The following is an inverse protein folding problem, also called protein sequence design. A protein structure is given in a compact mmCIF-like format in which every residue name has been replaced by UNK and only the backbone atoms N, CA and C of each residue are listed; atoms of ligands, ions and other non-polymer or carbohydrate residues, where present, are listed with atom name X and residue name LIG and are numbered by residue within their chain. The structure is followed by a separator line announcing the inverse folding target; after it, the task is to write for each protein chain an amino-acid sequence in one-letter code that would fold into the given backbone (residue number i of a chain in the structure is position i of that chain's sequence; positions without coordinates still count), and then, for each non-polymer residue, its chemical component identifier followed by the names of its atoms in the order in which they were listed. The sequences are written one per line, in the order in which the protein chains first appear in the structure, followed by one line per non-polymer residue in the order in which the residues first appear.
data_IF_192652864669
#
_entry.id   IF_192652864669
#
_cell.length_a   1.000
_cell.length_b   1.000
_cell.length_c   1.000
_cell.angle_alpha   90.00
_cell.angle_beta   90.00
_cell.angle_gamma   90.00
#
_symmetry.space_group_name_H-M   'P 1'
#
loop_
_entity.id
_entity.type
_entity.pdbx_description
1 polymer ?
#
# COMPACT_ATOMS: atom_id res chain seq x y z
N UNK A 1 -31.25 7.70 10.10
CA UNK A 1 -31.19 8.10 8.65
C UNK A 1 -29.60 8.57 8.18
N UNK A 2 -28.90 8.86 9.02
CA UNK A 2 -27.08 9.45 8.94
C UNK A 2 -26.44 7.52 8.46
N UNK A 3 -27.26 6.65 9.18
CA UNK A 3 -25.66 5.38 9.11
C UNK A 3 -25.60 4.48 7.71
N UNK A 4 -26.58 5.00 6.86
CA UNK A 4 -26.91 4.22 5.66
C UNK A 4 -25.86 4.93 4.74
N UNK A 5 -25.58 5.69 4.54
CA UNK A 5 -24.51 6.52 3.31
C UNK A 5 -23.34 6.60 3.97
N UNK A 6 -22.86 7.07 5.31
CA UNK A 6 -21.68 6.01 6.13
C UNK A 6 -21.15 5.24 6.08
N UNK A 7 -22.39 3.77 5.87
CA UNK A 7 -21.85 2.46 5.83
C UNK A 7 -21.70 2.19 4.11
N UNK A 8 -22.21 2.80 3.04
CA UNK A 8 -21.90 2.61 1.94
C UNK A 8 -20.78 3.34 1.41
N UNK A 9 -20.26 4.21 2.32
CA UNK A 9 -18.83 5.01 2.20
C UNK A 9 -17.43 3.83 2.56
N UNK A 10 -17.71 3.39 3.44
CA UNK A 10 -16.80 2.23 4.26
C UNK A 10 -16.91 1.11 2.96
N UNK A 11 -17.86 0.61 2.61
CA UNK A 11 -17.84 -0.44 1.67
C UNK A 11 -17.18 -0.15 0.48
N UNK A 12 -17.36 1.49 0.03
CA UNK A 12 -16.52 1.38 -1.37
C UNK A 12 -14.97 1.57 -0.53
N UNK A 13 -14.48 2.31 -0.09
CA UNK A 13 -13.55 2.20 0.42
C UNK A 13 -12.89 0.87 0.56
N UNK A 14 -13.37 -0.26 1.48
CA UNK A 14 -12.98 -1.35 1.44
C UNK A 14 -12.85 -2.01 0.10
N UNK A 15 -14.13 -2.04 -1.39
CA UNK A 15 -14.03 -2.43 -2.26
C UNK A 15 -12.69 -2.23 -3.04
N UNK A 16 -12.00 -0.77 -2.47
CA UNK A 16 -10.99 -0.77 -3.44
C UNK A 16 -9.66 -0.80 -2.89
N UNK A 17 -9.78 -0.70 -1.45
CA UNK A 17 -8.27 -1.11 -0.89
C UNK A 17 -7.96 -2.47 -0.83
N UNK A 18 -8.92 -3.78 -0.22
CA UNK A 18 -8.77 -4.76 0.12
C UNK A 18 -7.89 -5.21 -1.75
N UNK A 19 -8.32 -5.24 -2.64
CA UNK A 19 -8.27 -5.41 -4.41
C UNK A 19 -6.53 -5.10 -4.29
N UNK A 20 -6.45 -3.40 -4.24
CA UNK A 20 -5.38 -2.81 -3.84
C UNK A 20 -3.38 -3.43 -3.23
N UNK A 21 -4.44 -3.92 -2.28
CA UNK A 21 -3.15 -4.96 -1.28
C UNK A 21 -2.80 -6.43 -1.60
N UNK A 22 -3.93 -6.87 -2.33
CA UNK A 22 -4.05 -7.87 -3.24
C UNK A 22 -3.27 -7.81 -4.10
N UNK A 23 -3.21 -7.23 -4.81
CA UNK A 23 -2.28 -6.96 -6.26
C UNK A 23 -0.77 -6.54 -5.64
N UNK A 24 -1.18 -5.41 -5.02
CA UNK A 24 0.57 -5.74 -4.77
C UNK A 24 1.09 -6.95 -3.97
N UNK A 25 0.64 -7.85 -3.25
CA UNK A 25 1.51 -9.00 -2.93
C UNK A 25 1.39 -9.63 -3.96
N UNK A 26 0.64 -9.88 -5.19
CA UNK A 26 0.82 -10.74 -6.83
C UNK A 26 2.17 -10.22 -7.24
N UNK A 27 2.18 -9.18 -7.32
CA UNK A 27 2.81 -8.49 -8.32
C UNK A 27 4.39 -8.40 -7.66
N UNK A 28 4.30 -8.45 -6.43
CA UNK A 28 5.92 -9.33 -5.63
C UNK A 28 6.33 -10.29 -6.42
N UNK A 29 5.67 -11.50 -6.55
CA UNK A 29 5.63 -13.07 -7.26
C UNK A 29 5.61 -12.70 -8.43
N UNK A 30 5.07 -12.39 -9.23
CA UNK A 30 5.40 -11.65 -11.07
C UNK A 30 6.22 -11.06 -10.96
N UNK A 31 6.68 -10.00 -10.53
CA UNK A 31 7.90 -9.51 -10.36
C UNK A 31 9.68 -10.71 -10.94
N UNK A 32 9.18 -11.49 -9.20
CA UNK A 32 10.97 -12.57 -9.24
C UNK A 32 10.28 -13.56 -9.75
N UNK A 33 9.22 -13.87 -10.82
CA UNK A 33 8.94 -14.98 -11.65
C UNK A 33 9.31 -14.58 -13.07
N UNK A 34 9.32 -13.26 -13.28
CA UNK A 34 9.61 -12.50 -14.57
C UNK A 34 11.14 -12.37 -15.03
N UNK A 35 11.82 -11.61 -13.88
CA UNK A 35 13.53 -11.91 -13.44
C UNK A 35 13.87 -13.09 -13.12
N UNK A 36 13.21 -14.31 -12.86
CA UNK A 36 13.50 -15.33 -12.90
C UNK A 36 13.83 -16.19 -14.26
N UNK A 37 12.79 -15.74 -15.33
CA UNK A 37 12.61 -16.27 -16.66
C UNK A 37 13.48 -15.88 -17.46
N UNK A 38 13.82 -14.70 -17.20
CA UNK A 38 14.92 -13.60 -18.02
C UNK A 38 16.27 -14.30 -17.50
N UNK A 39 16.42 -14.92 -16.76
CA UNK A 39 17.73 -15.24 -16.02
C UNK A 39 18.12 -16.71 -16.01
N UNK A 40 17.18 -17.07 -16.86
CA UNK A 40 17.41 -18.97 -17.31
C UNK A 40 16.68 -19.61 -16.23
N UNK A 41 16.34 -19.26 -14.86
CA UNK A 41 16.13 -20.30 -13.77
C UNK A 41 14.39 -20.06 -13.43
N UNK A 42 13.94 -21.43 -12.69
CA UNK A 42 12.49 -21.60 -12.71
C UNK A 42 12.33 -20.03 -11.02
N UNK A 43 11.49 -19.26 -11.36
CA UNK A 43 10.77 -18.66 -10.41
C UNK A 43 10.28 -19.25 -9.22
N UNK A 44 9.68 -18.77 -8.02
CA UNK A 44 8.82 -19.17 -7.24
C UNK A 44 7.57 -20.39 -7.72
N UNK A 45 7.26 -20.94 -7.58
CA UNK A 45 6.63 -21.97 -8.12
C UNK A 45 5.04 -22.83 -6.73
N UNK A 46 5.25 -22.59 -5.53
CA UNK A 46 4.65 -23.09 -4.76
C UNK A 46 3.99 -21.87 -3.57
N UNK A 47 4.69 -21.27 -3.18
CA UNK A 47 4.27 -20.70 -1.77
C UNK A 47 4.53 -18.78 -2.37
N UNK A 48 3.19 -18.61 -2.71
CA UNK A 48 2.86 -16.74 -3.12
C UNK A 48 2.69 -15.90 -1.11
N UNK A 49 1.67 -16.95 -0.43
CA UNK A 49 2.12 -15.95 0.75
C UNK A 49 2.58 -16.76 1.93
N UNK A 50 3.47 -17.24 1.50
CA UNK A 50 4.83 -17.61 2.55
C UNK A 50 5.72 -16.84 3.35
N UNK A 51 5.87 -15.56 2.33
CA UNK A 51 6.39 -14.70 2.46
C UNK A 51 6.28 -13.40 3.72
N UNK A 52 5.30 -12.90 3.88
CA UNK A 52 3.82 -12.17 4.63
C UNK A 52 4.16 -12.97 5.89
N UNK A 53 3.79 -14.37 5.95
CA UNK A 53 3.99 -14.73 7.12
C UNK A 53 4.58 -15.22 7.96
N UNK A 54 6.03 -15.54 7.20
CA UNK A 54 6.95 -15.74 7.62
C UNK A 54 7.49 -13.98 8.57
N UNK A 55 7.21 -13.05 7.97
CA UNK A 55 7.54 -11.76 8.63
C UNK A 55 6.51 -11.65 9.48
N UNK A 56 5.59 -12.00 10.20
CA UNK A 56 4.62 -11.53 11.18
C UNK A 56 4.98 -12.86 12.21
N UNK A 57 5.83 -14.10 11.65
CA UNK A 57 6.16 -14.60 13.06
C UNK A 57 7.48 -14.14 13.50
N UNK A 58 8.12 -13.40 12.69
CA UNK A 58 9.84 -13.13 13.08
C UNK A 58 9.51 -12.10 14.36
N UNK A 59 10.80 -12.41 15.10
CA UNK A 59 10.59 -11.38 16.17
C UNK A 59 10.97 -9.86 16.01
N UNK A 60 10.67 -9.03 16.66
CA UNK A 60 10.70 -8.08 16.66
C UNK A 60 12.03 -7.53 17.29
N UNK A 61 12.76 -6.88 16.40
CA UNK A 61 14.40 -6.20 16.92
C UNK A 61 14.10 -4.51 17.00
N UNK A 62 14.36 -4.11 17.87
CA UNK A 62 14.28 -2.45 17.88
C UNK A 62 15.74 -2.04 17.63
N UNK A 63 16.26 -0.80 17.06
CA UNK A 63 17.52 -0.53 17.40
C UNK A 63 17.96 0.18 18.80
N UNK A 64 18.75 -0.10 20.04
CA UNK A 64 18.84 0.84 20.70
C UNK A 64 19.33 2.10 20.83
N UNK A 65 20.03 2.51 19.47
CA UNK A 65 19.98 3.77 19.54
C UNK A 65 19.19 4.76 18.83
N UNK A 66 18.26 3.97 18.26
CA UNK A 66 17.15 5.34 17.66
C UNK A 66 16.07 5.60 18.20
N UNK A 67 15.27 6.82 18.12
CA UNK A 67 14.17 6.88 18.62
C UNK A 67 13.07 5.99 18.09
N UNK A 68 12.79 5.04 18.89
CA UNK A 68 11.27 4.01 18.72
C UNK A 68 10.32 4.58 17.97
N UNK A 69 9.75 6.26 17.87
CA UNK A 69 8.56 6.16 17.67
C UNK A 69 8.38 6.63 16.73
N UNK A 70 9.66 7.29 16.02
CA UNK A 70 9.79 7.57 14.56
C UNK A 70 10.12 6.51 13.57
N UNK A 71 10.94 5.51 14.31
CA UNK A 71 11.32 4.50 13.75
C UNK A 71 9.90 3.59 13.14
N UNK A 72 9.19 3.81 14.10
CA UNK A 72 7.72 2.63 13.85
C UNK A 72 6.63 3.88 13.11
N UNK A 73 6.77 4.96 13.25
CA UNK A 73 5.68 6.27 12.44
C UNK A 73 6.01 6.15 11.06
N UNK A 74 7.37 5.98 10.59
CA UNK A 74 8.00 6.44 9.11
C UNK A 74 7.52 5.00 8.17
N UNK A 75 7.55 3.87 8.39
CA UNK A 75 6.62 2.75 7.51
C UNK A 75 5.15 3.27 7.59
N UNK A 76 4.42 3.47 8.48
CA UNK A 76 2.88 3.50 8.81
C UNK A 76 3.08 5.04 8.05
N UNK A 77 3.43 6.00 7.75
CA UNK A 77 3.14 7.17 7.50
C UNK A 77 3.31 6.96 5.57
N UNK A 78 4.61 6.07 5.38
CA UNK A 78 4.26 6.08 3.71
C UNK A 78 3.43 5.15 3.25
N UNK A 79 2.90 3.91 4.37
CA UNK A 79 1.69 2.91 3.92
C UNK A 79 0.55 3.87 3.64
N UNK A 80 0.44 4.56 4.09
CA UNK A 80 -0.85 5.79 4.47
C UNK A 80 -0.90 6.35 3.30
N UNK A 81 -0.12 7.23 3.00
CA UNK A 81 0.03 8.38 2.23
C UNK A 81 -0.46 7.80 0.90
N UNK A 82 0.47 6.31 0.63
CA UNK A 82 0.35 5.06 -0.60
C UNK A 82 -0.99 4.97 -0.66
N UNK A 83 -1.78 4.36 0.28
CA UNK A 83 -3.12 4.41 0.22
C UNK A 83 -3.76 5.83 -0.50
N UNK A 84 -3.66 6.46 0.31
CA UNK A 84 -5.23 8.05 -0.01
C UNK A 84 -4.39 8.38 -1.68
N UNK A 85 -3.37 7.87 -1.94
CA UNK A 85 -3.21 8.16 -3.61
C UNK A 85 -3.97 7.38 -4.55
N UNK A 86 -4.75 6.04 -3.78
CA UNK A 86 -5.49 5.63 -4.79
C UNK A 86 -7.05 6.24 -4.83
N UNK A 87 -7.21 6.85 -3.91
CA UNK A 87 -8.89 7.61 -3.77
C UNK A 87 -8.76 8.76 -4.83
N UNK A 88 -8.19 9.19 -5.29
CA UNK A 88 -8.39 10.18 -6.51
C UNK A 88 -8.32 9.56 -8.14
N UNK A 89 -7.80 7.97 -8.09
CA UNK A 89 -7.51 7.41 -9.23
C UNK A 89 -9.03 6.92 -10.38
N UNK A 90 -9.54 7.45 -11.32
CA UNK A 90 -10.57 6.91 -11.71
C UNK A 90 -10.16 5.48 -12.15
N UNK A 91 -11.33 4.78 -12.12
CA UNK A 91 -11.10 3.10 -12.71
C UNK A 91 -11.95 2.90 -13.57
N UNK A 92 -13.24 4.28 -14.14
CA UNK A 92 -13.98 4.45 -14.95
C UNK A 92 -15.03 5.44 -15.20
N UNK A 93 -15.97 5.70 -16.60
CA UNK A 93 -16.78 6.76 -16.09
C UNK A 93 -17.56 7.35 -14.88
N UNK A 94 -17.51 7.65 -13.86
CA UNK A 94 -18.06 8.12 -12.50
C UNK A 94 -17.83 6.81 -11.88
N UNK A 95 -16.43 6.28 -11.88
CA UNK A 95 -15.93 4.92 -10.89
C UNK A 95 -14.74 5.65 -10.18
N UNK A 96 -15.05 6.85 -9.39
CA UNK A 96 -13.54 7.44 -8.49
C UNK A 96 -14.31 7.47 -6.90
N UNK A 97 -13.79 7.18 -6.11
CA UNK A 97 -13.89 7.17 -4.69
C UNK A 97 -13.81 8.60 -3.96
N UNK A 98 -13.39 9.36 -4.43
CA UNK A 98 -13.33 10.95 -4.06
C UNK A 98 -13.06 12.08 -5.48
N UNK A 99 -14.12 12.36 -6.41
CA UNK A 99 -14.34 13.03 -7.41
C UNK A 99 -14.52 14.80 -6.85
N UNK A 100 -12.78 14.86 -6.77
CA UNK A 100 -11.86 16.30 -6.65
C UNK A 100 -11.94 17.25 -7.93
N UNK A 101 -12.13 18.50 -8.31
CA UNK A 101 -11.93 18.90 -9.21
C UNK A 101 -10.66 19.48 -9.68
N UNK A 102 -10.14 19.34 -8.25
CA UNK A 102 -8.35 19.36 -8.28
C UNK A 102 -7.21 18.49 -7.92
N UNK A 103 -8.16 17.26 -8.16
CA UNK A 103 -7.46 15.50 -8.11
C UNK A 103 -6.07 15.92 -8.67
N UNK A 104 -5.58 16.21 -9.53
CA UNK A 104 -4.20 15.95 -9.70
C UNK A 104 -3.45 17.04 -8.82
N UNK A 105 -3.78 18.25 -8.33
CA UNK A 105 -3.19 18.66 -7.03
C UNK A 105 -2.76 18.03 -5.82
N UNK A 106 -4.09 17.10 -5.75
CA UNK A 106 -3.84 16.06 -4.60
C UNK A 106 -3.04 15.13 -4.33
N UNK A 107 -3.40 14.38 -5.92
CA UNK A 107 -2.15 13.67 -5.83
C UNK A 107 -0.51 13.80 -5.91
N UNK A 108 -0.12 14.71 -6.52
CA UNK A 108 0.76 15.83 -5.82
C UNK A 108 1.45 16.44 -4.62
N UNK A 109 0.17 16.89 -3.82
CA UNK A 109 0.44 16.94 -2.55
C UNK A 109 0.65 15.74 -1.53
N UNK A 110 0.05 14.28 -2.00
CA UNK A 110 0.18 12.79 -1.19
C UNK A 110 1.65 12.85 -1.46
N UNK A 111 2.03 12.43 -2.55
CA UNK A 111 3.31 12.10 -3.02
C UNK A 111 4.26 12.86 -2.33
N UNK A 112 4.50 13.96 -2.36
CA UNK A 112 5.07 15.29 -1.45
C UNK A 112 4.98 14.54 -0.26
N UNK A 113 4.29 14.04 0.78
CA UNK A 113 3.70 13.64 1.72
C UNK A 113 4.33 12.57 2.67
N UNK A 114 4.05 11.86 1.38
CA UNK A 114 5.01 10.22 1.24
C UNK A 114 5.98 10.39 1.20
N UNK A 115 7.26 11.20 0.85
CA UNK A 115 8.87 11.38 1.28
C UNK A 115 9.00 11.47 2.40
N UNK A 116 8.19 12.65 3.25
CA UNK A 116 8.33 12.25 5.03
C UNK A 116 8.48 10.85 5.69
N UNK A 117 8.00 10.13 5.29
CA UNK A 117 7.47 9.09 6.05
C UNK A 117 9.05 7.92 5.52
N UNK A 118 9.51 8.11 4.34
CA UNK A 118 10.62 8.06 3.97
C UNK A 118 11.95 7.98 4.70
N UNK A 119 12.04 9.45 5.14
CA UNK A 119 12.89 10.38 6.00
C UNK A 119 12.82 10.09 7.05
N UNK A 120 12.11 9.95 7.67
CA UNK A 120 11.60 9.32 9.51
C UNK A 120 12.12 8.11 9.65
N UNK A 121 12.25 7.18 8.31
CA UNK A 121 12.28 5.60 8.57
C UNK A 121 13.79 5.55 8.37
N UNK A 122 14.51 6.19 7.57
CA UNK A 122 16.23 6.01 7.43
C UNK A 122 16.72 6.74 8.74
#
# INVERSE_FOLDING_TARGET
MLYIPTIMSVLEVLAVTVPVLLTVAFVTIAERKTMASMQRRLGPNAVAFADALKLLLKEYVSPTQANIVLFFLGPIITLIFSLLGYAVVPYGPGLVLLDYNLGILYMLAVSSLATYGILLAG
#
